data_IF_352099049692
#
_entry.id   IF_352099049692
#
_cell.length_a   1.000
_cell.length_b   1.000
_cell.length_c   1.000
_cell.angle_alpha   90.00
_cell.angle_beta   90.00
_cell.angle_gamma   90.00
#
_symmetry.space_group_name_H-M   'P 1'
#
loop_
_entity.id
_entity.type
_entity.pdbx_description
1 polymer ?
#
# COMPACT_ATOMS: atom_id res chain seq x y z
N UNK A 1 -32.32 -79.70 74.12
CA UNK A 1 -32.19 -79.96 72.49
C UNK A 1 -32.62 -78.69 71.39
N UNK A 2 -32.77 -77.45 72.39
CA UNK A 2 -33.17 -76.32 71.60
C UNK A 2 -31.92 -75.28 71.16
N UNK A 3 -30.63 -75.72 71.52
CA UNK A 3 -29.26 -74.93 71.48
C UNK A 3 -29.19 -75.81 69.97
N UNK A 4 -28.92 -76.83 69.53
CA UNK A 4 -28.81 -77.31 68.11
C UNK A 4 -29.10 -76.34 66.96
N UNK A 5 -30.72 -76.05 67.05
CA UNK A 5 -31.60 -75.61 65.85
C UNK A 5 -31.21 -74.26 65.58
N UNK A 6 -30.60 -73.23 66.66
CA UNK A 6 -30.56 -72.34 66.81
C UNK A 6 -29.06 -71.91 65.85
N UNK A 7 -28.05 -72.91 66.22
CA UNK A 7 -26.56 -72.67 65.46
C UNK A 7 -27.09 -73.04 64.16
N UNK A 8 -27.38 -74.14 63.66
CA UNK A 8 -27.73 -74.39 62.18
C UNK A 8 -28.57 -73.42 61.51
N UNK A 9 -29.54 -72.80 62.19
CA UNK A 9 -29.98 -71.56 61.40
C UNK A 9 -29.26 -70.46 61.22
N UNK A 10 -28.37 -70.18 61.95
CA UNK A 10 -26.85 -69.12 62.24
C UNK A 10 -26.41 -69.25 60.97
N UNK A 11 -25.74 -70.69 61.04
CA UNK A 11 -25.12 -71.60 59.85
C UNK A 11 -25.39 -71.08 58.48
N UNK A 12 -26.80 -71.67 58.49
CA UNK A 12 -27.91 -71.24 56.70
C UNK A 12 -27.67 -69.51 56.71
N UNK A 13 -28.35 -68.97 57.48
CA UNK A 13 -28.38 -66.98 57.26
C UNK A 13 -26.94 -66.70 56.87
N UNK A 14 -25.38 -67.52 57.07
CA UNK A 14 -24.30 -66.88 56.85
C UNK A 14 -23.88 -67.41 55.66
N UNK A 15 -24.34 -68.45 55.70
CA UNK A 15 -24.00 -69.01 54.07
C UNK A 15 -24.95 -68.66 52.84
N UNK A 16 -26.04 -68.32 53.49
CA UNK A 16 -26.93 -67.39 52.49
C UNK A 16 -26.80 -65.93 52.15
N UNK A 17 -26.14 -65.30 53.25
CA UNK A 17 -25.57 -63.94 53.34
C UNK A 17 -24.05 -64.18 52.43
N UNK A 18 -23.42 -65.16 52.71
CA UNK A 18 -22.19 -65.27 51.46
C UNK A 18 -22.46 -65.44 50.26
N UNK A 19 -23.50 -65.99 49.97
CA UNK A 19 -24.09 -66.11 48.55
C UNK A 19 -24.65 -65.16 47.63
N UNK A 20 -25.20 -64.48 48.60
CA UNK A 20 -25.86 -62.99 48.03
C UNK A 20 -25.14 -61.92 47.98
N UNK A 21 -23.94 -62.04 48.71
CA UNK A 21 -22.88 -61.29 48.64
C UNK A 21 -21.94 -61.60 47.36
N UNK A 22 -21.83 -63.03 46.90
CA UNK A 22 -21.06 -63.37 46.24
C UNK A 22 -21.77 -62.67 44.45
N UNK A 23 -22.93 -63.68 44.32
CA UNK A 23 -23.95 -62.88 43.75
C UNK A 23 -23.85 -61.29 43.10
N UNK A 24 -24.04 -60.62 44.34
CA UNK A 24 -23.66 -59.06 44.12
C UNK A 24 -22.13 -58.49 43.77
N UNK A 25 -21.34 -59.35 44.30
CA UNK A 25 -19.80 -59.02 43.27
C UNK A 25 -20.18 -59.62 42.07
N UNK A 26 -20.65 -60.80 41.43
CA UNK A 26 -20.70 -61.13 39.94
C UNK A 26 -21.35 -59.92 39.57
N UNK A 27 -22.45 -59.29 40.00
CA UNK A 27 -23.36 -58.76 39.14
C UNK A 27 -22.45 -57.23 38.82
N UNK A 28 -21.79 -56.70 40.04
CA UNK A 28 -20.94 -55.55 39.84
C UNK A 28 -20.09 -55.80 38.91
N UNK A 29 -19.29 -56.81 38.77
CA UNK A 29 -17.83 -56.95 37.74
C UNK A 29 -19.03 -57.63 36.64
N UNK A 30 -19.87 -57.91 36.21
CA UNK A 30 -20.91 -57.73 35.26
C UNK A 30 -20.83 -56.68 34.78
N UNK A 31 -21.37 -56.25 35.30
CA UNK A 31 -21.66 -54.49 34.89
C UNK A 31 -20.23 -53.84 34.39
N UNK A 32 -19.38 -53.67 35.40
CA UNK A 32 -17.96 -52.88 34.70
C UNK A 32 -17.59 -53.48 33.76
N UNK A 33 -17.74 -54.82 33.32
CA UNK A 33 -17.37 -55.24 32.09
C UNK A 33 -18.42 -55.08 30.76
N UNK A 34 -19.57 -54.95 31.53
CA UNK A 34 -20.54 -54.21 30.23
C UNK A 34 -20.14 -52.84 30.20
N UNK A 35 -19.72 -51.77 30.96
CA UNK A 35 -19.75 -50.31 30.88
C UNK A 35 -18.23 -49.83 29.95
N UNK A 36 -17.31 -51.18 30.64
CA UNK A 36 -15.81 -51.33 29.81
C UNK A 36 -16.48 -50.93 28.29
N UNK A 37 -16.95 -52.62 27.92
CA UNK A 37 -17.34 -52.60 26.81
C UNK A 37 -18.17 -52.14 26.07
N UNK A 38 -18.84 -50.87 26.38
CA UNK A 38 -19.62 -49.90 25.80
C UNK A 38 -19.19 -48.92 25.39
N UNK A 39 -17.76 -48.43 26.64
CA UNK A 39 -16.97 -47.15 26.32
C UNK A 39 -16.16 -47.63 25.36
N UNK A 40 -15.95 -48.33 25.17
CA UNK A 40 -14.78 -49.27 23.86
C UNK A 40 -15.19 -49.04 22.66
N UNK A 41 -16.60 -49.50 22.63
CA UNK A 41 -17.56 -49.37 21.57
C UNK A 41 -17.44 -47.77 20.80
N UNK A 42 -17.56 -46.94 21.71
CA UNK A 42 -17.68 -45.67 21.48
C UNK A 42 -17.20 -45.23 20.28
N UNK A 43 -17.35 -44.76 18.99
CA UNK A 43 -16.48 -44.24 18.46
C UNK A 43 -16.86 -42.83 17.23
N UNK A 44 -15.99 -42.10 17.52
CA UNK A 44 -16.99 -41.21 16.37
C UNK A 44 -14.71 -40.59 15.14
N UNK A 45 -14.79 -40.61 14.18
CA UNK A 45 -14.67 -40.51 12.85
C UNK A 45 -15.13 -39.31 12.09
N UNK A 46 -13.96 -38.62 11.47
CA UNK A 46 -13.92 -37.39 10.86
C UNK A 46 -13.26 -38.24 9.60
N UNK A 47 -13.43 -37.86 8.12
CA UNK A 47 -12.68 -38.01 6.91
C UNK A 47 -11.78 -37.17 6.78
N UNK A 48 -9.91 -37.24 7.34
CA UNK A 48 -9.14 -36.02 7.32
C UNK A 48 -9.34 -35.09 8.23
N UNK A 49 -8.87 -34.21 8.07
CA UNK A 49 -9.31 -33.00 9.16
C UNK A 49 -9.98 -32.15 8.96
N UNK A 50 -11.30 -31.77 9.31
CA UNK A 50 -11.82 -30.69 9.17
C UNK A 50 -11.35 -29.34 9.16
N UNK A 51 -12.07 -28.41 7.61
CA UNK A 51 -11.51 -27.62 7.63
C UNK A 51 -12.23 -25.99 7.80
N UNK A 52 -12.01 -25.70 8.59
CA UNK A 52 -12.80 -24.20 8.70
C UNK A 52 -11.84 -22.81 8.33
N UNK A 53 -13.32 -22.66 7.97
CA UNK A 53 -12.30 -20.50 7.06
C UNK A 53 -12.52 -20.18 8.35
N UNK A 54 -11.23 -19.21 8.09
CA UNK A 54 -11.23 -18.30 9.16
C UNK A 54 -12.53 -17.29 9.23
N UNK A 55 -12.80 -16.76 10.73
CA UNK A 55 -14.00 -15.91 10.93
C UNK A 55 -15.72 -16.47 11.00
N UNK A 56 -15.53 -17.85 10.29
CA UNK A 56 -16.87 -18.82 9.94
C UNK A 56 -17.50 -19.02 11.58
N UNK A 57 -18.80 -18.18 11.23
CA UNK A 57 -19.69 -18.33 12.51
C UNK A 57 -20.46 -19.56 12.23
N UNK A 58 -20.80 -20.25 11.47
CA UNK A 58 -21.42 -21.51 10.55
C UNK A 58 -21.17 -22.72 10.82
N UNK A 59 -20.11 -23.27 11.52
CA UNK A 59 -19.33 -24.19 11.15
C UNK A 59 -19.99 -25.32 12.58
N UNK A 60 -20.17 -26.69 11.38
CA UNK A 60 -21.02 -27.30 11.93
C UNK A 60 -20.48 -28.83 12.20
N UNK A 61 -19.40 -29.20 13.34
CA UNK A 61 -18.39 -30.23 12.91
C UNK A 61 -19.36 -31.93 12.68
N UNK A 62 -20.65 -31.47 13.17
CA UNK A 62 -21.52 -33.58 12.94
C UNK A 62 -21.56 -33.31 11.51
N UNK A 63 -21.61 -32.31 10.43
CA UNK A 63 -21.70 -32.43 8.97
C UNK A 63 -20.12 -32.86 8.57
N UNK A 64 -19.71 -32.96 9.36
CA UNK A 64 -17.67 -33.87 8.76
C UNK A 64 -17.86 -35.12 9.59
N UNK A 65 -18.75 -35.50 10.48
CA UNK A 65 -18.39 -37.33 10.71
C UNK A 65 -18.90 -38.06 9.64
N UNK A 66 -17.97 -38.88 9.85
CA UNK A 66 -17.64 -39.73 8.68
C UNK A 66 -18.39 -41.41 9.30
N UNK A 67 -18.09 -41.45 10.61
CA UNK A 67 -18.35 -42.76 11.35
C UNK A 67 -19.19 -42.33 13.06
N UNK A 68 -20.02 -42.68 13.04
CA UNK A 68 -20.75 -42.37 14.34
C UNK A 68 -20.88 -44.10 15.02
N UNK A 69 -20.58 -44.13 16.47
CA UNK A 69 -20.92 -44.96 17.24
C UNK A 69 -21.13 -44.67 18.72
N UNK A 70 -22.32 -44.16 18.60
CA UNK A 70 -23.21 -43.49 20.04
C UNK A 70 -24.67 -43.73 20.15
N UNK A 71 -25.44 -42.62 21.16
CA UNK A 71 -26.48 -41.71 20.64
C UNK A 71 -27.07 -40.80 20.87
N UNK A 72 -26.52 -40.04 21.85
CA UNK A 72 -26.08 -38.52 21.56
C UNK A 72 -23.84 -38.22 21.33
N UNK A 73 -24.51 -36.90 20.88
CA UNK A 73 -23.17 -36.30 20.76
C UNK A 73 -22.96 -34.56 21.02
N UNK A 74 -22.16 -34.30 21.94
CA UNK A 74 -22.20 -32.99 22.46
C UNK A 74 -20.68 -32.26 21.96
N UNK A 75 -20.49 -31.00 22.29
CA UNK A 75 -19.35 -30.30 21.68
C UNK A 75 -19.16 -29.56 23.37
N UNK A 76 -17.75 -29.94 23.90
CA UNK A 76 -17.65 -29.87 24.97
C UNK A 76 -16.68 -28.42 25.27
N UNK A 77 -16.05 -28.43 24.26
CA UNK A 77 -14.96 -26.90 23.80
C UNK A 77 -15.51 -26.70 22.90
N UNK A 78 -15.50 -25.80 22.02
CA UNK A 78 -15.53 -24.99 20.91
C UNK A 78 -14.27 -24.42 20.25
N UNK A 79 -14.06 -24.68 19.05
CA UNK A 79 -12.83 -24.03 18.49
C UNK A 79 -12.96 -22.11 18.40
N UNK A 80 -11.90 -21.49 17.75
CA UNK A 80 -12.00 -20.30 17.63
C UNK A 80 -11.48 -20.09 16.06
N UNK A 81 -12.46 -19.53 15.65
CA UNK A 81 -12.69 -19.38 13.86
C UNK A 81 -11.65 -18.02 13.95
N UNK A 82 -11.19 -17.27 14.98
CA UNK A 82 -10.81 -16.28 14.52
C UNK A 82 -8.63 -16.31 14.88
N UNK A 83 -8.43 -17.59 14.63
CA UNK A 83 -6.92 -18.02 15.06
C UNK A 83 -7.13 -19.03 14.42
N UNK A 84 -5.63 -18.66 12.97
CA UNK A 84 -5.82 -19.65 12.03
C UNK A 84 -5.14 -20.89 12.53
N UNK A 85 -4.49 -22.22 12.32
CA UNK A 85 -3.92 -23.26 12.81
C UNK A 85 -4.70 -24.10 12.88
N UNK A 86 -4.03 -25.68 13.73
CA UNK A 86 -4.53 -26.87 14.19
C UNK A 86 -5.43 -26.55 15.05
N UNK A 87 -6.44 -26.79 15.49
CA UNK A 87 -7.33 -26.61 17.39
C UNK A 87 -8.27 -27.80 17.35
N UNK A 88 -7.89 -28.17 18.54
CA UNK A 88 -8.61 -29.59 18.87
C UNK A 88 -10.13 -29.24 19.78
N UNK A 89 -10.90 -30.05 18.74
CA UNK A 89 -12.20 -29.73 19.45
C UNK A 89 -12.75 -31.02 20.43
N UNK A 90 -13.24 -31.04 21.57
CA UNK A 90 -13.48 -32.06 22.09
C UNK A 90 -15.23 -32.47 22.32
N UNK A 91 -15.62 -33.69 21.92
CA UNK A 91 -16.67 -34.28 21.43
C UNK A 91 -16.93 -35.21 22.56
N UNK A 92 -18.00 -34.93 23.38
CA UNK A 92 -18.58 -35.53 24.32
C UNK A 92 -19.89 -36.82 24.00
N UNK A 93 -19.27 -38.35 23.43
CA UNK A 93 -20.30 -39.03 22.78
C UNK A 93 -20.90 -39.90 24.00
N UNK A 94 -21.78 -40.37 24.03
CA UNK A 94 -22.66 -40.80 25.04
C UNK A 94 -23.48 -41.99 24.26
N UNK A 95 -22.81 -43.46 24.69
CA UNK A 95 -24.00 -44.62 24.30
C UNK A 95 -24.44 -45.53 25.69
N UNK A 96 -25.94 -45.99 26.16
CA UNK A 96 -26.23 -46.63 26.68
C UNK A 96 -25.69 -46.00 28.22
N UNK A 97 -25.99 -44.52 28.21
CA UNK A 97 -25.73 -43.77 29.40
C UNK A 97 -23.87 -43.89 29.73
N UNK A 98 -23.49 -44.25 28.96
CA UNK A 98 -21.92 -43.85 29.87
C UNK A 98 -20.99 -42.93 28.24
N UNK A 99 -20.37 -41.78 29.12
CA UNK A 99 -19.84 -40.80 28.05
C UNK A 99 -18.66 -41.31 27.99
N UNK A 100 -17.78 -40.75 26.61
CA UNK A 100 -16.55 -40.79 26.33
C UNK A 100 -16.04 -39.66 25.58
N UNK A 101 -15.07 -38.96 26.11
CA UNK A 101 -14.56 -37.74 25.03
C UNK A 101 -13.90 -38.29 24.16
N UNK A 102 -14.27 -38.00 23.16
CA UNK A 102 -12.79 -37.73 21.52
C UNK A 102 -12.60 -36.77 21.43
N UNK A 103 -11.40 -36.44 21.08
CA UNK A 103 -10.69 -35.26 20.66
C UNK A 103 -10.56 -34.97 19.38
N UNK A 104 -10.92 -34.40 18.58
CA UNK A 104 -11.49 -34.02 16.75
C UNK A 104 -10.33 -32.86 17.00
N UNK A 105 -9.64 -32.74 15.49
CA UNK A 105 -8.49 -31.88 15.37
C UNK A 105 -9.05 -31.36 13.80
N UNK A 106 -9.60 -29.97 14.02
CA UNK A 106 -10.23 -28.96 13.13
C UNK A 106 -8.66 -28.32 12.76
N UNK A 107 -8.47 -27.31 11.15
CA UNK A 107 -7.56 -26.81 11.11
C UNK A 107 -8.76 -25.25 10.32
N UNK A 108 -8.86 -24.29 11.43
CA UNK A 108 -8.77 -22.99 10.83
C UNK A 108 -7.87 -22.58 9.26
N UNK A 109 -8.66 -21.98 8.45
CA UNK A 109 -8.00 -21.77 7.31
C UNK A 109 -8.44 -20.33 7.07
N UNK A 110 -7.02 -19.77 6.38
CA UNK A 110 -7.32 -18.19 5.90
C UNK A 110 -7.31 -18.61 4.27
N UNK A 111 -8.30 -18.19 3.40
CA UNK A 111 -8.74 -17.98 1.87
C UNK A 111 -9.16 -16.37 1.78
N UNK A 112 -8.84 -15.79 2.35
CA UNK A 112 -8.84 -14.47 1.73
C UNK A 112 -7.70 -13.90 1.60
N UNK A 113 -7.89 -13.06 -0.18
CA UNK A 113 -6.56 -12.26 0.09
C UNK A 113 -6.18 -11.02 0.45
N UNK A 114 -5.05 -9.89 0.56
CA UNK A 114 -5.24 -8.95 0.65
C UNK A 114 -5.69 -8.26 0.20
N UNK A 115 -6.37 -6.94 0.68
CA UNK A 115 -6.82 -5.88 0.00
C UNK A 115 -5.57 -5.01 -0.19
N UNK A 116 -5.65 -4.65 -1.48
CA UNK A 116 -5.14 -3.64 -1.89
C UNK A 116 -5.56 -2.15 -2.41
N UNK A 117 -5.12 -1.31 -1.78
CA UNK A 117 -5.84 0.08 -1.76
C UNK A 117 -4.20 1.12 -2.52
N UNK A 118 -4.91 1.66 -3.72
CA UNK A 118 -3.77 2.74 -4.37
C UNK A 118 -4.09 4.71 -4.19
N UNK A 119 -3.82 5.26 -4.12
CA UNK A 119 -4.12 6.48 -4.34
C UNK A 119 -4.54 7.38 -5.59
N UNK A 120 -3.84 6.96 -6.80
CA UNK A 120 -4.55 6.98 -8.10
C UNK A 120 -4.31 5.57 -9.17
N UNK A 121 -5.19 5.64 -9.84
CA UNK A 121 -5.26 4.68 -10.78
C UNK A 121 -4.27 5.16 -12.02
N UNK A 122 -3.89 6.12 -12.15
CA UNK A 122 -2.57 7.24 -13.22
C UNK A 122 -2.40 7.90 -12.95
N UNK A 123 -0.90 8.04 -12.76
CA UNK A 123 0.31 8.93 -12.16
C UNK A 123 1.04 9.69 -13.72
N UNK A 124 0.98 10.74 -14.13
CA UNK A 124 1.81 11.28 -14.88
C UNK A 124 3.18 12.31 -14.48
N UNK A 125 4.22 11.57 -14.98
CA UNK A 125 5.73 12.28 -14.56
C UNK A 125 5.81 12.81 -15.69
N UNK A 126 6.83 13.86 -15.68
CA UNK A 126 7.82 14.01 -16.60
C UNK A 126 9.52 13.40 -17.07
N UNK A 127 10.21 12.70 -17.62
CA UNK A 127 10.96 12.34 -17.71
C UNK A 127 12.15 12.83 -16.93
N UNK A 128 12.81 12.25 -16.20
CA UNK A 128 13.73 12.47 -15.39
C UNK A 128 13.62 13.18 -13.74
N UNK A 129 11.54 13.44 -13.64
CA UNK A 129 11.21 13.41 -12.24
C UNK A 129 11.40 12.08 -11.46
N UNK A 130 11.72 12.13 -10.29
CA UNK A 130 12.05 10.97 -9.32
C UNK A 130 10.17 10.64 -8.57
N UNK A 131 9.69 9.70 -8.92
CA UNK A 131 8.85 9.42 -8.44
C UNK A 131 9.09 7.39 -7.34
N UNK A 132 8.35 7.79 -6.18
CA UNK A 132 8.18 6.93 -5.09
C UNK A 132 7.23 6.12 -5.31
N UNK A 133 6.59 5.07 -6.25
CA UNK A 133 5.76 4.18 -6.52
C UNK A 133 5.03 4.13 -5.09
N UNK A 134 5.81 3.51 -4.09
CA UNK A 134 5.10 3.24 -2.72
C UNK A 134 3.82 4.55 -2.19
N UNK A 135 4.60 5.79 -2.78
CA UNK A 135 3.70 6.45 -2.31
C UNK A 135 2.23 6.79 -2.86
N UNK A 136 1.82 5.95 -3.85
CA UNK A 136 1.29 5.37 -4.69
C UNK A 136 0.34 4.79 -3.78
N UNK A 137 0.52 3.59 -3.02
CA UNK A 137 0.55 2.75 -2.49
C UNK A 137 -0.22 3.17 -0.70
N UNK A 138 -1.97 3.78 -0.90
CA UNK A 138 -1.94 3.82 0.68
C UNK A 138 -2.06 2.98 1.51
N UNK A 139 -3.04 2.01 1.33
CA UNK A 139 -2.59 0.92 2.45
C UNK A 139 -2.99 -0.63 1.61
N UNK A 140 -1.90 -1.61 2.29
CA UNK A 140 -2.43 -3.38 2.07
C UNK A 140 -2.61 -3.43 3.30
N UNK A 141 -3.71 -4.06 3.47
CA UNK A 141 -4.25 -5.21 4.59
C UNK A 141 -4.76 -6.56 4.29
N UNK A 142 -4.97 -7.43 5.13
CA UNK A 142 -5.24 -8.41 5.26
C UNK A 142 -5.95 -8.94 6.76
N UNK A 143 -6.96 -9.55 6.52
CA UNK A 143 -7.79 -9.66 7.66
C UNK A 143 -7.46 -10.49 9.12
N UNK A 144 -5.91 -11.44 8.64
CA UNK A 144 -5.80 -12.33 9.53
C UNK A 144 -4.06 -11.83 10.02
N UNK A 145 -3.09 -11.42 8.69
CA UNK A 145 -2.37 -10.61 8.99
C UNK A 145 -1.90 -9.32 9.40
N UNK A 146 -2.78 -8.47 9.10
CA UNK A 146 -2.88 -6.98 9.38
C UNK A 146 -2.38 -6.17 8.22
N UNK A 147 -1.76 -5.01 8.44
CA UNK A 147 -0.74 -4.33 7.59
C UNK A 147 0.01 -5.48 6.79
N UNK A 148 0.35 -5.10 5.72
CA UNK A 148 1.22 -5.94 5.03
C UNK A 148 2.61 -5.02 4.57
N UNK A 149 4.22 -5.18 4.81
CA UNK A 149 5.33 -4.41 4.41
C UNK A 149 5.94 -4.71 3.02
N UNK A 150 6.29 -3.32 2.58
CA UNK A 150 7.52 -3.67 1.02
C UNK A 150 7.97 -4.62 1.44
N UNK A 151 8.55 -5.55 0.81
CA UNK A 151 10.14 -5.73 0.30
C UNK A 151 10.03 -6.03 -1.57
N UNK A 152 11.17 -5.96 -1.54
CA UNK A 152 12.02 -5.63 -2.86
C UNK A 152 11.55 -7.19 -3.98
N UNK A 153 11.50 -7.01 -4.88
CA UNK A 153 11.89 -8.29 -5.65
C UNK A 153 12.87 -9.29 -5.38
N UNK A 154 14.16 -8.20 -5.46
CA UNK A 154 15.83 -9.10 -5.12
C UNK A 154 15.28 -9.62 -3.81
N UNK A 155 14.94 -9.30 -2.64
CA UNK A 155 15.11 -9.56 -1.13
C UNK A 155 13.70 -10.92 -1.14
N UNK A 156 13.09 -10.99 -1.70
CA UNK A 156 11.91 -11.89 -1.78
C UNK A 156 12.64 -13.52 -1.71
N UNK A 157 12.75 -14.34 -0.20
CA UNK A 157 13.45 -15.27 0.23
C UNK A 157 11.93 -16.16 0.29
N UNK A 158 12.34 -17.50 0.27
CA UNK A 158 11.01 -18.56 0.83
C UNK A 158 10.80 -18.37 2.23
N UNK A 159 11.41 -17.67 3.21
CA UNK A 159 11.30 -17.42 4.24
C UNK A 159 10.06 -15.94 4.22
N UNK A 160 10.14 -15.34 3.11
CA UNK A 160 8.79 -14.52 3.48
C UNK A 160 7.61 -14.81 2.68
N UNK A 161 6.72 -14.29 4.45
CA UNK A 161 5.63 -15.27 4.38
C UNK A 161 4.01 -14.14 3.76
N UNK A 162 4.47 -12.75 4.22
CA UNK A 162 3.72 -11.56 4.19
C UNK A 162 4.21 -10.25 3.62
N UNK A 163 4.02 -9.89 2.86
CA UNK A 163 4.44 -8.84 2.09
C UNK A 163 3.78 -8.52 0.45
N UNK A 164 4.33 -7.70 0.40
CA UNK A 164 3.47 -6.71 -0.91
C UNK A 164 5.28 -6.33 -1.56
N UNK A 165 5.34 -6.40 -2.95
CA UNK A 165 6.19 -6.01 -3.83
C UNK A 165 5.47 -5.25 -5.15
N UNK A 166 6.11 -4.71 -6.18
CA UNK A 166 5.76 -4.11 -7.30
C UNK A 166 6.40 -4.79 -8.49
N UNK A 167 5.70 -4.62 -9.79
CA UNK A 167 6.86 -4.63 -10.97
C UNK A 167 5.99 -3.77 -11.73
N UNK A 168 7.15 -3.70 -13.00
CA UNK A 168 6.20 -2.94 -14.12
C UNK A 168 6.92 -4.11 -15.12
N UNK A 169 6.23 -3.54 -16.75
CA UNK A 169 6.08 -4.45 -17.56
C UNK A 169 6.58 -3.74 -18.30
N UNK A 170 7.92 -3.14 -18.17
CA UNK A 170 8.65 -2.13 -19.27
C UNK A 170 9.70 -1.09 -17.96
N UNK A 171 10.63 -0.47 -18.70
CA UNK A 171 11.26 0.79 -17.59
C UNK A 171 10.86 1.62 -17.59
N UNK A 172 10.54 1.72 -16.31
CA UNK A 172 9.68 2.85 -15.83
C UNK A 172 10.50 4.44 -15.80
N UNK A 173 11.49 4.66 -16.01
CA UNK A 173 12.67 5.77 -16.46
C UNK A 173 12.53 5.64 -17.84
N UNK A 174 11.42 5.46 -18.78
CA UNK A 174 11.93 5.41 -20.21
C UNK A 174 10.47 6.10 -20.32
N UNK A 175 10.41 7.02 -21.68
CA UNK A 175 9.20 7.66 -22.09
C UNK A 175 8.31 6.75 -22.44
N UNK A 176 6.57 6.97 -22.31
CA UNK A 176 5.61 6.08 -22.87
C UNK A 176 4.61 6.18 -21.42
N UNK A 177 3.95 5.15 -21.46
CA UNK A 177 2.86 4.31 -20.55
C UNK A 177 3.71 3.16 -20.35
N UNK A 178 3.61 3.14 -18.88
CA UNK A 178 3.89 1.72 -17.72
C UNK A 178 2.69 1.08 -17.01
N UNK A 179 2.86 -0.03 -16.65
CA UNK A 179 1.68 -0.50 -16.52
C UNK A 179 2.65 -0.91 -14.57
N UNK A 180 2.25 -0.67 -13.86
CA UNK A 180 3.25 -0.84 -12.27
C UNK A 180 1.78 -1.91 -11.95
N UNK A 181 1.95 -3.04 -11.61
CA UNK A 181 1.74 -3.85 -10.75
C UNK A 181 1.79 -4.13 -9.20
N UNK A 182 1.12 -4.06 -8.23
CA UNK A 182 1.13 -4.17 -7.32
C UNK A 182 0.78 -5.81 -6.62
N UNK A 183 1.67 -6.59 -6.47
CA UNK A 183 1.57 -7.69 -5.54
C UNK A 183 1.37 -7.95 -4.49
N UNK A 184 0.38 -8.40 -3.73
CA UNK A 184 0.34 -8.55 -2.11
C UNK A 184 0.24 -10.31 -1.58
N UNK A 185 1.31 -10.62 -0.85
CA UNK A 185 1.04 -12.07 -0.75
C UNK A 185 0.84 -12.07 1.23
N UNK A 186 -0.50 -13.31 1.56
CA UNK A 186 -0.41 -13.28 2.96
C UNK A 186 0.21 -14.08 3.66
N UNK A 187 0.14 -14.76 5.02
CA UNK A 187 0.72 -16.21 5.18
C UNK A 187 0.04 -17.42 5.43
N UNK A 188 -0.71 -17.36 4.57
CA UNK A 188 -1.51 -18.66 4.40
C UNK A 188 -1.04 -19.20 2.94
N UNK A 189 -0.79 -17.70 1.69
CA UNK A 189 -0.48 -18.09 0.47
C UNK A 189 -1.46 -17.71 -0.36
N UNK A 190 -2.16 -16.59 0.31
CA UNK A 190 -3.16 -16.18 -0.32
C UNK A 190 -2.92 -14.83 -1.60
N UNK A 191 -2.89 -14.63 -2.61
CA UNK A 191 -2.55 -13.50 -3.46
C UNK A 191 -3.53 -12.73 -4.03
N UNK A 192 -2.82 -11.33 -4.01
CA UNK A 192 -3.77 -10.25 -4.71
C UNK A 192 -2.83 -9.41 -5.74
N UNK A 193 -3.90 -8.97 -6.65
CA UNK A 193 -2.97 -8.12 -7.19
C UNK A 193 -3.83 -6.59 -8.17
N UNK A 194 -3.24 -5.99 -8.05
CA UNK A 194 -3.39 -4.42 -8.21
C UNK A 194 -3.16 -3.40 -8.94
N UNK A 195 -3.41 -3.63 -10.32
CA UNK A 195 -2.53 -2.00 -11.56
C UNK A 195 -2.88 -0.96 -11.46
N UNK A 196 -1.70 0.06 -11.74
CA UNK A 196 -2.29 1.42 -12.08
C UNK A 196 -1.20 1.81 -13.05
N UNK A 197 -1.79 2.88 -13.94
CA UNK A 197 -0.94 3.43 -15.15
C UNK A 197 0.23 4.00 -14.46
N UNK A 198 1.39 4.19 -14.79
CA UNK A 198 2.57 5.75 -15.01
C UNK A 198 2.84 6.13 -16.37
N UNK A 199 2.79 7.24 -16.60
CA UNK A 199 2.60 7.51 -17.50
C UNK A 199 4.25 8.82 -17.56
N UNK A 200 5.08 8.35 -18.29
CA UNK A 200 6.64 9.06 -17.90
C UNK A 200 6.36 10.00 -19.65
N UNK A 201 5.75 11.42 -19.78
CA UNK A 201 5.65 12.14 -20.76
C UNK A 201 7.28 12.23 -21.24
N UNK A 202 7.56 12.81 -22.31
CA UNK A 202 8.75 13.19 -22.83
C UNK A 202 9.16 14.76 -22.15
N UNK A 203 10.17 14.89 -21.81
CA UNK A 203 10.54 16.67 -21.78
C UNK A 203 10.45 17.42 -22.57
N UNK A 204 10.34 18.44 -22.75
CA UNK A 204 9.79 19.26 -23.85
C UNK A 204 11.45 19.38 -24.48
N UNK A 205 11.64 19.23 -26.06
CA UNK A 205 13.01 19.90 -26.74
C UNK A 205 13.25 20.67 -26.57
N UNK A 206 14.34 21.39 -26.14
CA UNK A 206 14.70 22.66 -26.67
C UNK A 206 14.27 22.90 -28.33
N UNK A 207 13.70 23.94 -28.93
CA UNK A 207 13.80 23.81 -30.09
C UNK A 207 14.57 24.43 -30.45
N UNK A 208 15.69 23.83 -30.91
CA UNK A 208 17.01 24.03 -31.34
C UNK A 208 17.17 25.37 -32.96
N UNK A 209 16.38 26.28 -33.07
CA UNK A 209 16.77 27.35 -34.01
C UNK A 209 17.41 27.02 -34.58
N UNK A 210 17.40 26.47 -36.10
CA UNK A 210 18.55 26.92 -36.98
C UNK A 210 18.94 28.08 -37.16
N UNK A 211 20.70 28.25 -36.77
CA UNK A 211 21.17 29.26 -37.16
C UNK A 211 20.80 29.95 -38.83
N UNK A 212 20.10 29.95 -39.41
CA UNK A 212 20.14 30.65 -40.95
C UNK A 212 19.19 31.97 -40.51
N UNK A 213 20.31 33.33 -41.24
CA UNK A 213 20.20 34.57 -41.49
C UNK A 213 19.28 34.73 -42.44
N UNK A 214 17.78 34.69 -41.83
CA UNK A 214 16.65 35.07 -42.59
C UNK A 214 15.61 35.36 -41.55
N UNK A 215 15.00 36.62 -41.41
CA UNK A 215 14.08 37.54 -40.38
C UNK A 215 12.99 36.16 -40.17
N UNK A 216 13.18 35.32 -39.02
CA UNK A 216 12.45 35.00 -38.15
C UNK A 216 10.87 35.57 -37.96
N UNK A 217 9.88 35.46 -38.56
CA UNK A 217 8.67 35.47 -37.93
C UNK A 217 8.49 35.20 -37.60
N UNK A 218 8.78 34.76 -36.14
CA UNK A 218 8.07 33.90 -34.90
C UNK A 218 6.64 34.38 -34.45
N UNK A 219 5.92 33.33 -35.07
CA UNK A 219 4.23 33.43 -35.10
C UNK A 219 3.51 32.99 -33.84
N UNK A 220 3.74 33.81 -32.44
CA UNK A 220 4.06 33.97 -31.36
C UNK A 220 2.46 33.70 -30.66
N UNK A 221 1.52 33.43 -31.74
CA UNK A 221 0.12 33.26 -31.09
C UNK A 221 -0.13 31.41 -30.48
N UNK A 222 0.67 31.39 -30.05
CA UNK A 222 0.42 30.51 -28.97
C UNK A 222 -0.82 30.59 -27.62
N UNK A 223 -1.80 30.61 -27.98
CA UNK A 223 -2.80 31.12 -26.56
C UNK A 223 -2.26 30.67 -25.12
N UNK A 224 -1.76 30.95 -24.59
CA UNK A 224 -1.70 30.97 -23.21
C UNK A 224 -2.71 30.84 -22.35
N UNK A 225 -3.08 29.72 -21.43
CA UNK A 225 -4.26 29.17 -21.22
C UNK A 225 -4.88 29.58 -19.53
N UNK A 226 -3.88 30.53 -18.83
CA UNK A 226 -3.48 31.26 -17.70
C UNK A 226 -2.74 30.14 -16.77
N UNK A 227 -2.56 29.26 -17.29
CA UNK A 227 -2.31 28.30 -15.81
C UNK A 227 -0.46 27.98 -15.72
N UNK A 228 -0.15 28.02 -15.01
CA UNK A 228 1.80 27.60 -14.65
C UNK A 228 2.09 26.49 -15.87
N UNK A 229 1.21 25.58 -16.41
CA UNK A 229 1.80 25.12 -17.30
C UNK A 229 2.04 25.69 -18.76
N UNK A 230 1.01 26.53 -19.30
CA UNK A 230 1.28 27.71 -20.40
C UNK A 230 2.14 28.43 -20.17
N UNK A 231 2.65 29.13 -19.03
CA UNK A 231 3.59 29.85 -19.02
C UNK A 231 5.05 29.40 -18.84
N UNK A 232 5.50 28.03 -17.80
CA UNK A 232 6.21 27.19 -18.68
C UNK A 232 6.48 26.68 -20.08
N UNK A 233 5.43 26.39 -20.64
CA UNK A 233 5.52 25.92 -22.54
C UNK A 233 6.09 27.34 -23.10
N UNK A 234 5.58 28.29 -22.58
CA UNK A 234 6.19 29.66 -23.37
C UNK A 234 7.51 29.42 -23.32
N UNK A 235 7.75 29.48 -22.00
CA UNK A 235 9.36 30.11 -21.55
C UNK A 235 10.41 29.21 -22.38
N UNK A 236 9.84 27.33 -22.42
CA UNK A 236 10.74 26.60 -22.92
C UNK A 236 10.94 27.47 -24.74
N UNK A 237 9.85 27.63 -25.13
CA UNK A 237 9.58 27.99 -26.94
C UNK A 237 10.64 29.45 -27.02
N UNK A 238 10.92 30.35 -26.02
CA UNK A 238 11.58 31.16 -26.27
C UNK A 238 13.25 31.16 -26.10
N UNK A 239 13.48 30.00 -25.31
CA UNK A 239 14.90 29.64 -25.28
C UNK A 239 16.00 29.91 -26.38
N UNK A 240 17.13 30.71 -26.35
CA UNK A 240 17.58 30.61 -27.31
C UNK A 240 17.19 32.48 -28.22
N UNK A 241 16.37 32.91 -27.53
CA UNK A 241 16.37 34.12 -28.03
C UNK A 241 16.94 35.37 -27.27
N UNK A 242 17.10 36.24 -28.52
CA UNK A 242 18.47 36.94 -27.82
C UNK A 242 18.67 38.06 -26.83
N UNK A 243 19.10 38.43 -26.08
CA UNK A 243 19.11 39.52 -24.67
C UNK A 243 19.21 40.89 -25.48
N UNK A 244 18.25 41.81 -25.36
CA UNK A 244 18.24 43.05 -25.45
C UNK A 244 18.01 44.10 -24.30
N UNK A 245 18.94 44.45 -24.14
CA UNK A 245 18.54 45.70 -22.55
C UNK A 245 17.53 46.69 -23.19
N UNK A 246 16.38 46.13 -21.89
CA UNK A 246 15.54 47.05 -21.85
C UNK A 246 14.10 46.03 -23.06
N UNK A 247 14.73 44.97 -23.64
CA UNK A 247 13.65 44.01 -24.21
C UNK A 247 12.12 43.62 -23.48
N UNK A 248 11.25 43.09 -24.36
CA UNK A 248 10.00 43.08 -23.18
C UNK A 248 9.33 41.96 -25.19
N UNK A 249 9.55 41.73 -25.84
CA UNK A 249 8.96 41.13 -27.08
C UNK A 249 9.86 40.25 -28.06
N UNK A 250 9.35 39.80 -29.23
CA UNK A 250 9.89 39.02 -29.90
C UNK A 250 10.97 39.00 -30.25
N UNK A 251 11.75 40.52 -30.56
CA UNK A 251 13.18 40.78 -30.95
C UNK A 251 14.40 40.66 -30.09
N UNK A 252 13.72 40.50 -28.98
CA UNK A 252 14.67 40.27 -27.59
C UNK A 252 14.09 40.65 -26.37
N UNK A 253 14.64 39.84 -25.35
CA UNK A 253 14.46 40.24 -24.00
C UNK A 253 15.59 40.71 -22.75
N UNK A 254 15.14 41.71 -22.23
CA UNK A 254 16.42 41.92 -20.74
C UNK A 254 15.47 40.38 -19.65
N UNK A 255 16.08 40.00 -18.37
CA UNK A 255 15.34 39.46 -17.65
C UNK A 255 14.70 39.40 -17.00
N UNK A 256 13.79 40.67 -16.62
CA UNK A 256 12.52 41.02 -16.01
C UNK A 256 11.38 41.22 -17.24
N UNK A 257 11.90 41.45 -19.08
CA UNK A 257 10.87 41.94 -19.78
C UNK A 257 10.79 40.38 -20.53
N UNK A 258 11.65 39.29 -20.18
CA UNK A 258 11.16 37.49 -20.44
C UNK A 258 9.85 37.25 -19.64
N UNK A 259 10.43 37.85 -18.64
CA UNK A 259 9.23 37.10 -17.25
C UNK A 259 7.80 37.80 -17.51
N UNK A 260 8.04 39.02 -17.77
CA UNK A 260 6.56 39.99 -18.04
C UNK A 260 6.12 39.45 -19.08
N UNK A 261 6.76 39.10 -20.42
CA UNK A 261 6.04 38.69 -21.50
C UNK A 261 5.59 37.73 -21.80
N UNK A 262 6.25 36.72 -20.99
CA UNK A 262 5.51 35.12 -20.63
C UNK A 262 3.77 35.12 -19.94
N UNK A 263 4.49 35.88 -18.99
CA UNK A 263 3.04 36.07 -18.06
C UNK A 263 1.90 36.74 -18.62
N UNK A 264 2.26 37.77 -19.36
CA UNK A 264 1.75 38.51 -20.52
C UNK A 264 0.67 38.09 -21.57
N UNK A 265 1.66 37.06 -22.22
CA UNK A 265 1.11 36.52 -22.84
C UNK A 265 0.35 35.08 -23.05
N UNK A 266 0.30 34.95 -21.26
CA UNK A 266 -0.92 33.82 -20.45
C UNK A 266 -2.01 35.24 -20.03
N UNK A 267 -2.28 35.85 -20.19
CA UNK A 267 -3.26 36.90 -19.64
C UNK A 267 -3.18 37.34 -18.16
N UNK A 268 -1.89 37.24 -18.15
CA UNK A 268 -1.75 37.70 -16.71
C UNK A 268 -0.37 38.96 -16.83
N UNK A 269 -0.90 40.11 -15.79
CA UNK A 269 -0.09 41.11 -15.41
C UNK A 269 1.06 40.86 -14.82
N UNK A 270 2.18 40.89 -14.95
CA UNK A 270 3.85 41.47 -13.51
C UNK A 270 4.24 42.36 -14.36
N UNK A 271 4.94 43.38 -12.98
CA UNK A 271 5.53 44.20 -12.97
C UNK A 271 7.08 44.47 -14.13
N UNK A 272 7.38 45.44 -14.81
CA UNK A 272 8.67 45.59 -15.93
C UNK A 272 9.32 45.40 -15.27
N UNK A 273 10.12 45.19 -14.28
CA UNK A 273 11.24 45.53 -13.25
C UNK A 273 11.59 44.37 -12.33
N UNK A 274 12.48 43.75 -12.72
CA UNK A 274 13.25 42.79 -11.92
C UNK A 274 12.72 43.04 -9.96
N UNK A 275 12.93 44.17 -9.78
CA UNK A 275 13.17 44.88 -8.59
C UNK A 275 11.73 44.90 -7.96
N UNK A 276 10.62 45.29 -8.85
CA UNK A 276 8.82 45.31 -8.70
C UNK A 276 8.71 43.99 -9.29
N UNK A 277 8.85 43.08 -9.73
CA UNK A 277 8.71 41.64 -9.82
C UNK A 277 8.89 41.64 -8.13
N UNK A 278 9.93 41.54 -7.71
CA UNK A 278 9.99 40.66 -6.71
C UNK A 278 9.27 40.99 -5.56
N UNK A 279 8.00 41.97 -5.85
CA UNK A 279 6.83 42.10 -5.07
C UNK A 279 5.66 41.80 -5.69
N UNK A 280 5.40 41.35 -6.27
CA UNK A 280 4.55 40.91 -7.17
C UNK A 280 3.74 39.58 -6.72
N UNK A 281 2.46 39.13 -6.43
CA UNK A 281 1.88 37.95 -6.30
C UNK A 281 2.07 38.25 -4.51
N UNK A 282 2.22 36.53 -4.24
CA UNK A 282 2.95 36.69 -2.63
C UNK A 282 4.39 35.90 -2.37
N UNK A 283 4.85 35.80 -1.53
CA UNK A 283 6.40 35.13 -1.37
C UNK A 283 5.86 34.00 -1.23
N UNK A 284 6.60 32.68 -1.14
CA UNK A 284 6.86 31.56 -1.00
C UNK A 284 7.95 31.13 -0.59
N UNK A 285 8.29 30.30 0.25
CA UNK A 285 9.57 29.73 0.85
C UNK A 285 10.53 28.72 -0.42
N UNK A 286 11.60 28.82 -1.00
CA UNK A 286 11.82 28.59 -2.02
C UNK A 286 12.31 27.15 -2.10
N UNK A 287 11.96 25.97 -0.81
CA UNK A 287 11.84 24.93 -1.16
C UNK A 287 10.67 24.04 -0.94
N UNK A 288 9.09 25.57 -1.68
CA UNK A 288 7.83 25.27 -1.73
C UNK A 288 7.98 26.10 -2.88
N UNK A 289 9.29 26.40 -4.09
CA UNK A 289 8.96 26.90 -5.78
C UNK A 289 8.13 26.03 -6.55
N UNK A 290 7.52 26.39 -7.12
CA UNK A 290 6.60 25.60 -8.18
C UNK A 290 7.00 25.95 -9.58
N UNK A 291 6.74 25.18 -10.82
CA UNK A 291 7.24 25.81 -12.09
C UNK A 291 5.67 26.50 -11.99
N UNK A 292 6.12 28.06 -13.20
CA UNK A 292 6.02 29.17 -12.94
C UNK A 292 6.27 30.19 -12.01
N UNK A 293 6.71 30.25 -11.01
CA UNK A 293 6.92 30.85 -10.06
C UNK A 293 8.36 32.01 -10.25
N UNK A 294 8.25 33.42 -10.18
CA UNK A 294 9.15 34.03 -10.39
C UNK A 294 10.08 34.07 -8.78
N UNK A 295 11.22 33.70 -9.78
CA UNK A 295 12.94 33.82 -9.48
C UNK A 295 13.35 35.37 -9.05
N UNK A 296 13.89 35.54 -8.18
CA UNK A 296 13.88 37.00 -7.95
C UNK A 296 15.91 36.93 -7.15
N UNK A 297 16.90 37.14 -8.02
CA UNK A 297 18.03 37.90 -6.85
C UNK A 297 18.74 39.18 -7.13
N UNK A 298 19.57 38.35 -6.09
CA UNK A 298 20.33 39.76 -5.49
C UNK A 298 21.13 39.60 -4.19
N UNK A 299 21.14 40.99 -3.50
CA UNK A 299 21.85 40.53 -2.47
C UNK A 299 20.90 40.81 -1.40
N UNK A 300 20.01 41.86 -1.56
CA UNK A 300 19.01 41.94 -0.54
C UNK A 300 17.33 42.46 -1.11
N UNK A 301 16.45 42.48 -0.20
CA UNK A 301 14.87 42.77 -1.02
C UNK A 301 15.07 44.31 -1.59
N UNK A 302 16.18 45.29 -0.61
CA UNK A 302 16.36 46.47 -1.80
C UNK A 302 17.81 46.43 -3.00
N UNK A 303 17.93 45.46 -3.27
CA UNK A 303 18.91 45.11 -4.21
C UNK A 303 18.42 44.04 -5.04
N UNK A 304 17.94 43.88 -5.27
CA UNK A 304 17.05 43.17 -6.92
C UNK A 304 17.97 43.05 -7.93
N UNK A 305 18.59 42.35 -8.65
CA UNK A 305 19.14 42.52 -10.52
C UNK A 305 18.83 41.68 -11.05
N UNK A 306 18.13 41.04 -10.76
CA UNK A 306 17.64 39.70 -11.92
C UNK A 306 16.37 38.83 -11.75
N UNK A 307 15.78 38.68 -12.88
CA UNK A 307 14.70 37.20 -12.42
C UNK A 307 14.45 36.61 -13.47
N UNK A 308 14.26 35.91 -13.40
CA UNK A 308 14.05 34.29 -13.77
C UNK A 308 12.67 33.57 -13.56
N UNK A 309 11.93 32.88 -14.90
CA UNK A 309 11.18 32.01 -14.16
C UNK A 309 11.54 30.68 -13.75
N UNK A 310 11.00 29.77 -12.49
CA UNK A 310 11.00 28.53 -11.88
C UNK A 310 10.49 27.52 -13.13
N UNK A 311 10.90 26.61 -13.32
CA UNK A 311 10.48 25.29 -14.47
C UNK A 311 10.48 24.26 -14.04
N UNK A 312 10.67 23.89 -12.51
CA UNK A 312 11.20 23.04 -11.70
C UNK A 312 12.24 22.05 -11.35
N UNK A 313 12.48 21.12 -10.65
CA UNK A 313 13.94 20.18 -10.50
C UNK A 313 15.36 21.65 -10.23
N UNK A 314 15.04 22.62 -9.58
CA UNK A 314 16.11 23.29 -10.06
C UNK A 314 16.70 23.96 -10.81
N UNK A 315 15.70 23.92 -11.77
CA UNK A 315 15.96 24.73 -13.57
C UNK A 315 15.17 26.21 -13.06
N UNK A 316 15.59 26.91 -14.03
CA UNK A 316 15.14 27.80 -14.46
C UNK A 316 15.51 28.45 -16.09
N UNK A 317 14.77 29.41 -16.69
CA UNK A 317 14.59 29.61 -17.94
C UNK A 317 14.78 31.56 -17.63
N UNK A 318 15.56 31.83 -18.21
CA UNK A 318 15.98 34.06 -18.03
C UNK A 318 16.43 34.37 -19.27
N UNK A 319 16.21 35.40 -19.61
CA UNK A 319 17.36 36.18 -20.39
C UNK A 319 18.68 36.71 -19.52
N UNK A 320 19.74 36.15 -19.76
CA UNK A 320 21.14 35.89 -19.60
C UNK A 320 21.65 37.60 -19.71
N UNK A 321 22.18 37.71 -20.67
CA UNK A 321 23.16 38.59 -21.19
C UNK A 321 23.56 38.27 -23.00
N UNK A 322 23.98 39.80 -23.34
CA UNK A 322 23.90 39.62 -24.90
C UNK A 322 24.55 38.81 -25.26
N UNK A 323 25.31 38.29 -25.50
CA UNK A 323 26.43 37.06 -25.73
C UNK A 323 25.18 35.55 -25.55
N UNK A 324 24.80 35.50 -24.54
CA UNK A 324 23.86 33.44 -24.18
C UNK A 324 22.52 33.51 -24.91
N UNK A 325 21.66 35.39 -24.52
CA UNK A 325 20.18 35.55 -24.50
C UNK A 325 19.23 34.30 -23.51
N UNK A 326 18.14 34.55 -24.09
CA UNK A 326 17.52 33.46 -22.85
C UNK A 326 17.97 31.83 -22.92
N UNK A 327 18.15 31.71 -21.72
CA UNK A 327 19.12 30.38 -21.47
C UNK A 327 17.86 29.62 -20.24
N UNK A 328 18.04 28.14 -20.36
CA UNK A 328 17.61 27.27 -19.11
C UNK A 328 19.01 27.12 -18.48
N UNK A 329 18.97 27.05 -17.25
CA UNK A 329 20.01 27.22 -16.47
C UNK A 329 19.64 26.39 -15.47
N UNK A 330 20.83 25.90 -14.42
CA UNK A 330 20.33 25.25 -13.06
C UNK A 330 20.42 26.21 -12.25
N UNK A 331 19.77 26.74 -10.89
CA UNK A 331 20.14 27.59 -10.31
C UNK A 331 21.13 27.59 -9.20
N UNK A 332 21.37 26.29 -9.25
CA UNK A 332 22.45 26.55 -8.27
C UNK A 332 24.11 27.12 -8.64
N UNK A 333 23.94 26.31 -10.14
CA UNK A 333 24.95 26.32 -10.66
C UNK A 333 25.29 27.97 -11.38
N UNK A 334 24.14 29.01 -11.69
CA UNK A 334 23.76 30.26 -11.93
C UNK A 334 24.10 31.15 -10.81
N UNK A 335 23.89 30.61 -9.28
CA UNK A 335 23.72 31.27 -7.70
C UNK A 335 25.41 31.58 -7.50
N UNK A 336 26.27 30.34 -7.55
CA UNK A 336 27.70 30.41 -7.57
C UNK A 336 28.28 31.11 -8.52
N UNK A 337 28.02 31.32 -9.64
CA UNK A 337 28.52 31.76 -10.72
C UNK A 337 28.28 33.19 -11.01
N UNK A 338 27.19 34.05 -10.63
CA UNK A 338 26.62 35.07 -10.08
C UNK A 338 27.12 36.21 -8.88
N UNK A 339 27.36 35.65 -8.11
CA UNK A 339 27.53 36.18 -6.90
C UNK A 339 26.61 36.86 -6.00
N UNK A 340 25.23 36.42 -6.60
CA UNK A 340 24.22 37.08 -5.96
C UNK A 340 23.07 35.49 -5.70
N UNK A 341 22.55 35.41 -4.79
CA UNK A 341 21.52 34.27 -4.35
C UNK A 341 20.01 34.71 -4.56
N UNK A 342 19.11 33.65 -4.80
CA UNK A 342 17.45 33.89 -4.82
C UNK A 342 17.65 34.37 -3.55
N UNK A 343 17.00 35.91 -3.67
CA UNK A 343 15.81 36.50 -2.25
C UNK A 343 14.79 36.45 -2.22
N UNK A 344 14.09 35.98 -3.24
CA UNK A 344 12.88 35.80 -2.56
C UNK A 344 12.07 35.01 -4.22
N UNK A 345 11.03 33.87 -3.80
CA UNK A 345 10.00 33.44 -4.57
C UNK A 345 8.95 34.39 -4.56
N UNK A 346 8.23 34.47 -6.02
CA UNK A 346 6.69 34.78 -6.06
C UNK A 346 6.32 34.25 -6.64
N UNK A 347 4.78 33.71 -6.07
CA UNK A 347 3.81 32.99 -6.82
C UNK A 347 2.81 33.72 -7.29
N UNK A 348 2.55 34.01 -8.23
CA UNK A 348 1.39 34.85 -9.01
C UNK A 348 0.04 34.33 -9.25
N UNK A 349 0.01 32.86 -9.42
CA UNK A 349 -1.28 31.60 -9.95
C UNK A 349 -1.91 31.10 -8.35
#
# INVERSE_FOLDING_TARGET
>A
MEVDTSMSRIRRCFKLFKIVLLLALIIFICCLYRNRFIYDSINVSIDGVAKVTYGSNDFNIVDHISKFEGDTIEIVNDIDTSKVGEQEMILEVTKDGISKRVPILVNIVDVVSPEISINEEKISKTEGESFDINSNISDILDDVDGKLNYVSNEEITDGNRTYYTYYSDSDINSVGTHNITVKAVDGSGNVSEKTFVYEVKEKPKPVVVPNNDSTIQLNYNLPGNGSANGIVALAYTLVGAPYVSGGTGPNGFDCSGFVQYVYAQNGIHVSRSSYTQAYDGYAVPYSEAQPGDILSWGTSMGNITHSALYVGNGMMIHATNPRQGVLLSNIDGWTRGSGTRVITVRRIL
#
